data_IF_364928950578
#
_entry.id   IF_364928950578
#
_cell.length_a   1.000
_cell.length_b   1.000
_cell.length_c   1.000
_cell.angle_alpha   90.00
_cell.angle_beta   90.00
_cell.angle_gamma   90.00
#
_symmetry.space_group_name_H-M   'P 1'
#
loop_
_entity.id
_entity.type
_entity.pdbx_description
1 polymer ?
#
# COMPACT_ATOMS: atom_id res chain seq x y z
N UNK A 1 36.24 24.32 38.94
CA UNK A 1 35.80 25.07 38.03
C UNK A 1 35.47 24.34 36.40
N UNK A 2 36.62 25.13 35.69
CA UNK A 2 36.71 24.23 34.31
C UNK A 2 36.42 22.67 34.35
N UNK A 3 37.02 22.13 34.97
CA UNK A 3 36.45 20.57 34.78
C UNK A 3 34.76 20.66 34.44
N UNK A 4 34.42 20.95 35.54
CA UNK A 4 32.62 20.61 35.70
C UNK A 4 32.01 21.62 34.69
N UNK A 5 32.26 22.59 34.12
CA UNK A 5 32.03 23.53 33.15
C UNK A 5 32.35 22.71 31.69
N UNK A 6 33.29 21.77 31.51
CA UNK A 6 33.74 20.21 30.39
C UNK A 6 32.42 19.13 30.42
N UNK A 7 32.40 18.84 31.67
CA UNK A 7 30.80 18.03 32.06
C UNK A 7 29.73 18.08 32.20
N UNK A 8 29.57 19.37 32.15
CA UNK A 8 28.40 20.19 31.86
C UNK A 8 27.99 20.43 29.64
N UNK A 9 28.88 20.53 29.38
CA UNK A 9 28.75 21.06 27.45
C UNK A 9 28.81 19.49 27.29
N UNK A 10 29.73 18.43 27.93
CA UNK A 10 29.54 16.96 27.26
C UNK A 10 28.03 16.40 27.41
N UNK A 11 27.57 16.46 28.51
CA UNK A 11 26.38 16.04 28.63
C UNK A 11 25.12 17.38 28.33
N UNK A 12 24.94 18.15 27.85
CA UNK A 12 24.26 18.89 26.72
C UNK A 12 24.47 18.13 25.07
N UNK A 13 25.37 18.02 24.81
CA UNK A 13 25.65 17.61 23.07
C UNK A 13 25.07 16.09 23.40
N UNK A 14 25.28 15.44 24.50
CA UNK A 14 24.54 13.91 24.50
C UNK A 14 23.02 13.71 24.17
N UNK A 15 21.99 15.23 25.55
CA UNK A 15 21.16 15.18 25.25
C UNK A 15 20.48 15.72 23.20
N UNK A 16 21.25 16.39 22.67
CA UNK A 16 20.90 16.83 21.27
C UNK A 16 21.05 15.91 20.19
N UNK A 17 21.83 14.26 20.46
CA UNK A 17 21.68 13.38 19.83
C UNK A 17 20.37 12.22 19.88
N UNK A 18 19.65 12.86 21.10
CA UNK A 18 18.14 12.06 20.57
C UNK A 18 17.35 12.48 19.96
N UNK A 19 17.47 12.02 18.38
CA UNK A 19 16.84 11.96 17.10
C UNK A 19 15.52 11.67 17.80
N UNK A 20 14.11 11.34 17.57
CA UNK A 20 13.42 10.29 17.89
C UNK A 20 12.96 9.63 16.79
N UNK A 21 14.17 8.48 16.88
CA UNK A 21 14.12 7.19 15.82
C UNK A 21 12.74 6.58 15.56
N UNK A 22 11.75 7.00 16.31
CA UNK A 22 11.00 5.48 16.74
C UNK A 22 9.32 5.92 16.23
N UNK A 23 9.45 6.69 15.25
CA UNK A 23 7.90 6.71 14.21
C UNK A 23 8.27 6.00 13.31
N UNK A 24 8.45 4.89 13.31
CA UNK A 24 8.87 3.78 11.85
C UNK A 24 6.93 4.13 11.31
N UNK A 25 7.12 4.08 10.06
CA UNK A 25 6.19 4.73 9.04
C UNK A 25 5.41 3.49 8.72
N UNK A 26 5.76 2.89 8.94
CA UNK A 26 4.66 1.20 9.00
C UNK A 26 4.28 0.36 10.22
N UNK A 27 4.51 1.34 11.13
CA UNK A 27 3.77 1.38 11.90
C UNK A 27 2.12 1.89 12.52
N UNK A 28 2.36 3.18 11.69
CA UNK A 28 1.33 4.15 11.81
C UNK A 28 -0.04 3.37 10.46
N UNK A 29 0.62 2.89 10.04
CA UNK A 29 -0.49 2.41 8.44
C UNK A 29 -1.19 1.24 8.93
N UNK A 30 -1.05 0.44 10.43
CA UNK A 30 -2.02 -0.22 10.98
C UNK A 30 -3.05 -0.03 11.86
N UNK A 31 -3.07 1.65 12.20
CA UNK A 31 -4.00 2.40 12.71
C UNK A 31 -5.30 2.97 11.95
N UNK A 32 -6.59 3.02 12.51
CA UNK A 32 -7.67 3.53 11.39
C UNK A 32 -7.30 4.63 11.03
N UNK A 33 -7.37 5.33 9.64
CA UNK A 33 -7.19 6.36 8.90
C UNK A 33 -8.35 6.67 8.60
N UNK A 34 -8.84 7.87 8.70
CA UNK A 34 -9.61 9.09 8.01
C UNK A 34 -9.32 10.22 7.15
N UNK A 35 -9.82 10.24 5.87
CA UNK A 35 -10.35 9.16 5.46
C UNK A 35 -9.20 7.53 4.97
N UNK A 36 -9.88 6.84 4.54
CA UNK A 36 -9.50 5.78 4.36
C UNK A 36 -8.03 5.67 3.51
N UNK A 37 -6.78 4.75 3.84
CA UNK A 37 -5.92 5.00 2.59
C UNK A 37 -5.69 4.05 1.53
N UNK A 38 -6.93 3.42 1.26
CA UNK A 38 -7.16 2.43 0.32
C UNK A 38 -9.08 2.68 0.14
N UNK A 39 -9.60 1.81 -1.02
CA UNK A 39 -10.93 2.05 -1.71
C UNK A 39 -11.51 1.04 -0.66
N UNK A 40 -13.01 1.30 -0.24
CA UNK A 40 -13.95 0.52 0.64
C UNK A 40 -15.30 0.37 0.25
N UNK A 41 -14.80 0.00 -1.06
CA UNK A 41 -16.38 -0.71 -2.01
C UNK A 41 -16.91 -1.70 -1.51
N UNK A 42 -18.47 -1.47 -1.29
CA UNK A 42 -18.85 -2.75 -0.80
C UNK A 42 -19.35 -3.78 -2.06
N UNK A 43 -19.33 -2.93 -3.46
CA UNK A 43 -18.93 -3.77 -4.65
C UNK A 43 -18.85 -3.05 -5.47
N UNK A 44 -18.48 -3.55 -6.63
CA UNK A 44 -17.39 -3.46 -7.33
C UNK A 44 -18.16 -2.01 -8.15
N UNK A 45 -17.31 -1.00 -8.44
CA UNK A 45 -17.54 0.19 -9.29
C UNK A 45 -17.49 -0.09 -10.95
N UNK A 46 -18.34 0.56 -11.58
CA UNK A 46 -18.15 0.76 -12.84
C UNK A 46 -17.09 1.51 -13.52
N UNK A 47 -16.27 0.49 -14.28
CA UNK A 47 -14.76 1.08 -14.72
C UNK A 47 -14.64 0.95 -16.33
N UNK A 48 -13.54 1.68 -16.47
CA UNK A 48 -12.99 1.55 -17.87
C UNK A 48 -12.55 0.12 -18.12
N UNK A 49 -12.14 -0.89 -17.10
CA UNK A 49 -11.64 -2.04 -17.20
C UNK A 49 -12.19 -3.07 -18.62
N UNK A 50 -10.85 -3.91 -19.13
CA UNK A 50 -11.85 -4.26 -20.56
C UNK A 50 -10.51 -5.63 -20.48
N UNK A 51 -11.03 -7.23 -21.16
CA UNK A 51 -10.09 -8.06 -20.96
C UNK A 51 -9.52 -7.95 -22.82
N UNK A 52 -9.62 -6.53 -23.54
CA UNK A 52 -9.13 -6.78 -25.07
C UNK A 52 -7.40 -6.77 -24.56
N UNK A 53 -7.28 -7.30 -25.63
CA UNK A 53 -5.30 -7.60 -25.64
C UNK A 53 -4.79 -8.03 -24.09
N UNK A 54 -5.91 -8.90 -23.66
CA UNK A 54 -5.11 -9.57 -22.27
C UNK A 54 -5.88 -10.87 -22.45
N UNK A 55 -4.44 -11.72 -22.04
CA UNK A 55 -4.64 -13.06 -22.05
C UNK A 55 -5.46 -14.12 -20.80
N UNK A 56 -5.56 -15.16 -20.55
CA UNK A 56 -6.36 -15.86 -19.61
C UNK A 56 -5.50 -15.56 -18.43
N UNK A 57 -6.59 -14.69 -17.23
CA UNK A 57 -5.64 -14.32 -16.10
C UNK A 57 -6.59 -13.67 -15.58
N UNK A 58 -5.88 -13.35 -14.01
CA UNK A 58 -6.57 -12.21 -13.11
C UNK A 58 -5.75 -11.02 -13.98
N UNK A 59 -6.70 -9.95 -13.38
CA UNK A 59 -5.90 -8.65 -13.81
C UNK A 59 -6.30 -8.02 -12.30
N UNK A 60 -5.82 -6.63 -12.26
CA UNK A 60 -6.18 -5.41 -11.62
C UNK A 60 -7.29 -4.74 -12.37
N UNK A 61 -8.20 -3.91 -11.52
CA UNK A 61 -8.78 -2.62 -11.56
C UNK A 61 -7.98 -2.19 -11.53
N UNK A 62 -7.39 -1.35 -12.33
CA UNK A 62 -6.66 0.40 -11.76
C UNK A 62 -7.49 1.41 -11.43
N UNK A 63 -8.57 1.61 -12.13
CA UNK A 63 -9.72 2.73 -11.93
C UNK A 63 -10.17 2.19 -10.51
N UNK A 64 -10.41 1.40 -10.31
CA UNK A 64 -11.11 1.18 -8.57
C UNK A 64 -9.68 1.30 -8.14
N UNK A 65 -8.64 1.72 -8.10
CA UNK A 65 -7.94 1.47 -7.12
C UNK A 65 -7.34 0.33 -7.24
N UNK A 66 -7.10 -0.72 -7.58
CA UNK A 66 -6.92 -2.24 -7.59
C UNK A 66 -8.01 -2.88 -6.06
N UNK A 67 -8.50 -2.78 -5.71
CA UNK A 67 -9.26 -3.20 -4.80
C UNK A 67 -10.59 -4.67 -5.35
N UNK A 68 -10.72 -3.66 -6.80
CA UNK A 68 -12.00 -5.05 -8.06
C UNK A 68 -10.29 -5.66 -8.75
N UNK A 69 -10.59 -6.70 -8.79
CA UNK A 69 -10.28 -7.44 -9.79
C UNK A 69 -10.82 -8.11 -10.79
N UNK A 70 -10.23 -8.62 -12.36
CA UNK A 70 -11.11 -9.16 -13.00
C UNK A 70 -10.71 -10.53 -14.04
N UNK A 71 -11.46 -11.85 -13.50
CA UNK A 71 -10.95 -12.90 -14.42
C UNK A 71 -11.19 -12.89 -16.00
N UNK A 72 -10.21 -12.68 -16.87
CA UNK A 72 -10.19 -12.32 -18.12
C UNK A 72 -10.28 -14.11 -18.93
N UNK A 73 -11.28 -14.09 -19.52
CA UNK A 73 -11.30 -15.08 -20.58
C UNK A 73 -11.49 -15.26 -21.74
N UNK A 74 -10.62 -15.97 -23.27
CA UNK A 74 -11.57 -15.37 -24.51
C UNK A 74 -11.70 -13.66 -24.95
N UNK A 75 -11.14 -12.71 -24.34
CA UNK A 75 -11.28 -11.57 -24.04
C UNK A 75 -12.59 -10.88 -23.80
N UNK A 76 -13.00 -11.59 -22.74
CA UNK A 76 -14.67 -11.41 -21.89
C UNK A 76 -14.05 -11.61 -20.10
N UNK A 77 -14.63 -10.70 -19.74
CA UNK A 77 -14.47 -11.09 -18.49
C UNK A 77 -15.71 -11.10 -17.25
N UNK A 78 -14.89 -12.63 -16.66
CA UNK A 78 -15.94 -13.89 -16.55
C UNK A 78 -16.46 -13.49 -14.93
N UNK A 79 -15.84 -13.12 -14.25
CA UNK A 79 -15.70 -12.75 -12.69
C UNK A 79 -15.23 -11.31 -12.78
N UNK A 80 -16.10 -10.56 -11.87
CA UNK A 80 -15.10 -9.50 -11.23
C UNK A 80 -15.59 -9.70 -9.89
N UNK A 81 -14.43 -9.38 -9.07
CA UNK A 81 -14.33 -9.70 -7.53
C UNK A 81 -13.76 -8.70 -6.74
N UNK A 82 -13.84 -8.43 -5.76
CA UNK A 82 -13.43 -7.62 -4.65
C UNK A 82 -12.45 -7.93 -3.50
N UNK A 83 -11.16 -7.62 -3.38
CA UNK A 83 -10.42 -8.07 -2.36
C UNK A 83 -10.92 -6.91 -0.99
N UNK A 84 -11.37 -7.65 -0.06
CA UNK A 84 -11.44 -7.44 1.31
C UNK A 84 -11.18 -6.33 1.68
N UNK A 85 -11.86 -4.95 2.20
CA UNK A 85 -11.19 -3.69 3.17
C UNK A 85 -9.60 -4.00 3.52
N UNK A 86 -9.18 -3.64 3.35
CA UNK A 86 -7.00 -3.70 3.95
C UNK A 86 -6.32 -4.10 2.81
N UNK A 87 -7.33 -4.64 1.88
CA UNK A 87 -6.36 -5.21 0.86
C UNK A 87 -6.35 -4.75 -0.62
N UNK A 88 -5.51 -5.15 -1.71
CA UNK A 88 -5.80 -4.30 -2.86
C UNK A 88 -5.20 -5.72 -3.68
N UNK A 89 -5.39 -6.36 -4.97
CA UNK A 89 -4.91 -6.99 -5.71
C UNK A 89 -3.62 -6.97 -6.66
N UNK A 90 -2.79 -7.99 -5.74
CA UNK A 90 -1.52 -7.90 -6.14
C UNK A 90 -1.25 -8.80 -7.63
N UNK A 91 -1.35 -8.31 -9.02
CA UNK A 91 -1.38 -8.92 -10.01
C UNK A 91 -0.41 -9.60 -10.82
N UNK A 92 0.76 -9.30 -9.70
CA UNK A 92 2.32 -10.40 -10.06
C UNK A 92 2.16 -11.50 -8.93
N UNK A 93 1.64 -11.65 -8.11
CA UNK A 93 1.40 -12.42 -7.23
C UNK A 93 0.30 -12.72 -7.18
N UNK A 94 -0.84 -12.58 -7.91
CA UNK A 94 -2.31 -13.12 -8.13
C UNK A 94 -3.06 -13.40 -6.52
N UNK A 95 -2.80 -12.47 -5.86
CA UNK A 95 -3.23 -12.38 -4.38
C UNK A 95 -3.97 -10.88 -3.97
N UNK A 96 -5.12 -11.20 -3.19
CA UNK A 96 -4.81 -9.75 -2.24
C UNK A 96 -4.26 -9.79 -1.24
N UNK A 97 -3.34 -8.32 -1.18
CA UNK A 97 -2.15 -8.44 -0.49
C UNK A 97 -2.78 -7.20 0.22
N UNK A 98 -1.81 -6.94 1.39
CA UNK A 98 -2.08 -5.27 2.40
C UNK A 98 -2.02 -4.14 1.41
N UNK A 99 -2.74 -3.19 1.51
CA UNK A 99 -2.80 -2.07 0.35
C UNK A 99 -1.58 -1.45 0.33
N UNK A 100 -0.60 -1.92 1.28
CA UNK A 100 0.93 -1.04 1.15
C UNK A 100 1.75 -2.03 0.35
N UNK A 101 1.45 -3.12 0.01
CA UNK A 101 2.25 -4.07 -0.47
C UNK A 101 1.83 -4.01 -1.83
N UNK A 102 1.22 -3.14 -2.25
CA UNK A 102 0.41 -3.51 -3.71
C UNK A 102 1.04 -1.79 -3.99
N UNK A 103 1.32 -1.43 -5.55
CA UNK A 103 1.49 -0.63 -6.44
C UNK A 103 0.50 -0.73 -7.38
N UNK A 104 -0.46 -0.45 -7.15
CA UNK A 104 -1.66 -0.31 -8.21
C UNK A 104 -1.69 0.21 -9.65
N UNK A 105 -1.36 -0.34 -10.60
CA UNK A 105 -0.81 0.21 -11.98
C UNK A 105 0.67 0.09 -12.52
N UNK A 106 1.39 -0.24 -11.60
CA UNK A 106 2.99 -0.32 -11.86
C UNK A 106 3.10 -1.81 -12.36
N UNK A 107 3.42 -2.33 -13.09
CA UNK A 107 4.28 -3.59 -13.38
C UNK A 107 5.32 -3.65 -13.23
N UNK A 108 6.11 -3.03 -12.26
CA UNK A 108 7.13 -2.75 -11.62
C UNK A 108 7.07 -2.90 -10.07
N UNK A 109 7.17 -3.70 -9.08
CA UNK A 109 6.45 -3.79 -7.64
C UNK A 109 7.81 -4.13 -6.41
N UNK A 110 9.11 -4.33 -7.40
CA UNK A 110 9.52 -4.97 -6.49
C UNK A 110 11.25 -4.31 -6.46
N UNK A 111 11.07 -3.38 -7.36
CA UNK A 111 12.42 -2.22 -7.36
C UNK A 111 12.73 -0.88 -6.23
#
# INVERSE_FOLDING_TARGET
MLKTIAMFLLASAAVFCQHPKDFEYYHILHLPHDPPLYPVFERAPPTRFTCEGRSRGYYADVDSGCQAFHFCWRHRIITTDLCSNGTLFNEQFQVCDHFYNVRCGSPYEDL
#
